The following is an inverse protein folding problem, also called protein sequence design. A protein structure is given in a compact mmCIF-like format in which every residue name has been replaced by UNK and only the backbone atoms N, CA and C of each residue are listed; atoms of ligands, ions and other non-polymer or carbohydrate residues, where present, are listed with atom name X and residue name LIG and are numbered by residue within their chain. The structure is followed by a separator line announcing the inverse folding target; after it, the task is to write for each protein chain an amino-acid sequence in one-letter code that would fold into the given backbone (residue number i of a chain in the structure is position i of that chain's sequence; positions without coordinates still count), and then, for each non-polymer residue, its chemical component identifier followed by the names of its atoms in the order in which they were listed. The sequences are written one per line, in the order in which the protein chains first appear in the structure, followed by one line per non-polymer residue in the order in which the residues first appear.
data_IF_492099013145
#
_entry.id   IF_492099013145
#
_cell.length_a   1.000
_cell.length_b   1.000
_cell.length_c   1.000
_cell.angle_alpha   90.00
_cell.angle_beta   90.00
_cell.angle_gamma   90.00
#
_symmetry.space_group_name_H-M   'P 1'
#
loop_
_entity.id
_entity.type
_entity.pdbx_description
1 polymer ?
#
# COMPACT_ATOMS: atom_id res chain seq x y z
N UNK A 1 -7.12 9.14 20.32
CA UNK A 1 -7.37 7.26 20.40
C UNK A 1 -6.24 6.97 21.14
N UNK A 2 -5.88 7.77 22.19
CA UNK A 2 -5.39 7.08 22.90
C UNK A 2 -6.05 6.01 24.22
N UNK A 3 -7.17 6.11 24.52
CA UNK A 3 -8.39 5.03 25.16
C UNK A 3 -8.68 4.11 24.57
N UNK A 4 -8.78 3.92 23.66
CA UNK A 4 -8.96 2.65 22.84
C UNK A 4 -7.71 1.97 22.33
N UNK A 5 -6.47 2.87 22.51
CA UNK A 5 -4.95 1.74 22.36
C UNK A 5 -4.97 1.29 24.03
N UNK A 6 -5.35 2.16 25.09
CA UNK A 6 -5.34 1.46 26.54
C UNK A 6 -5.93 -0.01 26.72
N UNK A 7 -6.73 0.07 25.77
CA UNK A 7 -7.68 -1.20 25.82
C UNK A 7 -7.90 -2.66 24.79
N UNK A 8 -6.62 -2.19 24.24
CA UNK A 8 -5.99 -3.37 23.18
C UNK A 8 -6.96 -3.17 21.82
N UNK A 9 -8.11 -2.46 21.76
CA UNK A 9 -9.05 -2.32 20.50
C UNK A 9 -9.04 -1.90 19.46
N UNK A 10 -7.35 -1.19 19.31
CA UNK A 10 -6.78 -0.32 18.05
C UNK A 10 -5.27 -0.69 18.15
N UNK A 11 -4.91 -0.73 16.87
CA UNK A 11 -3.23 -1.26 16.75
C UNK A 11 -2.47 0.72 16.44
N UNK A 12 -1.90 1.45 17.18
CA UNK A 12 -1.69 2.39 16.38
C UNK A 12 0.20 1.90 15.57
N UNK A 13 0.21 3.30 14.72
CA UNK A 13 1.68 2.74 13.83
C UNK A 13 1.97 4.25 14.21
N UNK A 14 3.37 4.68 14.18
CA UNK A 14 3.61 5.91 14.03
C UNK A 14 4.99 6.56 12.92
N UNK A 15 4.41 6.42 11.60
CA UNK A 15 5.23 6.65 10.43
C UNK A 15 4.97 8.48 10.34
N UNK A 16 6.55 9.16 9.98
CA UNK A 16 6.14 10.37 9.20
C UNK A 16 6.48 11.37 10.30
N UNK A 17 5.58 11.03 11.30
CA UNK A 17 5.35 11.63 12.73
C UNK A 17 3.87 12.07 12.67
N UNK A 18 3.12 11.12 12.03
CA UNK A 18 1.54 10.93 11.69
C UNK A 18 1.57 9.73 12.43
N UNK A 19 -0.01 9.69 13.39
CA UNK A 19 -0.52 8.81 14.01
C UNK A 19 -1.98 8.37 12.80
N UNK A 20 -1.28 6.96 12.91
CA UNK A 20 -2.28 5.45 11.88
C UNK A 20 -2.70 4.92 13.03
N UNK A 21 -4.41 4.46 12.53
CA UNK A 21 -5.22 3.64 13.65
C UNK A 21 -5.56 3.00 12.77
N UNK A 22 -5.34 1.48 13.19
CA UNK A 22 -6.02 0.47 12.66
C UNK A 22 -7.30 -0.13 13.79
N UNK A 23 -8.40 -0.64 13.11
CA UNK A 23 -9.21 -1.57 14.65
C UNK A 23 -9.03 -2.74 14.12
N UNK A 24 -8.75 -3.39 15.27
CA UNK A 24 -9.09 -4.97 15.72
C UNK A 24 -10.14 -5.08 15.55
N UNK A 25 -11.05 -6.78 15.16
CA UNK A 25 -11.83 -7.31 15.53
C UNK A 25 -12.39 -7.26 16.61
N UNK A 26 -12.16 -7.38 18.04
CA UNK A 26 -12.56 -6.84 19.54
C UNK A 26 -13.30 -5.63 19.24
N UNK A 27 -12.18 -4.67 18.86
CA UNK A 27 -12.54 -3.39 18.65
C UNK A 27 -13.85 -2.78 17.63
N UNK A 28 -13.74 -3.81 17.01
CA UNK A 28 -15.14 -3.72 16.16
C UNK A 28 -16.38 -4.22 16.95
N UNK A 29 -16.27 -5.19 17.29
CA UNK A 29 -17.64 -5.70 18.35
C UNK A 29 -17.68 -4.53 19.54
N UNK A 30 -16.95 -4.02 19.90
CA UNK A 30 -16.91 -3.27 20.89
C UNK A 30 -17.71 -2.10 20.87
N UNK A 31 -17.34 -1.56 19.62
CA UNK A 31 -18.00 0.24 19.00
C UNK A 31 -19.52 -0.65 18.42
N UNK A 32 -19.58 -1.49 17.51
CA UNK A 32 -21.49 -2.13 17.95
C UNK A 32 -22.19 -2.20 18.80
N UNK A 33 -21.27 -2.62 20.37
CA UNK A 33 -22.16 -2.44 20.86
C UNK A 33 -22.43 -1.23 21.95
N UNK A 34 -21.46 -0.28 21.51
CA UNK A 34 -21.27 1.27 22.35
C UNK A 34 -22.20 2.00 21.44
N UNK A 35 -22.74 1.94 20.09
CA UNK A 35 -23.18 2.38 19.20
C UNK A 35 -24.67 1.85 18.63
N UNK A 36 -24.84 0.73 19.68
CA UNK A 36 -26.06 0.18 19.25
C UNK A 36 -26.38 -0.50 18.01
N UNK A 37 -25.36 -0.84 16.71
CA UNK A 37 -25.85 -0.78 15.99
C UNK A 37 -25.80 -3.37 15.09
N UNK A 38 -26.63 -3.58 14.61
CA UNK A 38 -26.38 -4.51 13.89
C UNK A 38 -25.03 -5.08 13.72
N UNK A 39 -25.12 -6.28 14.36
CA UNK A 39 -23.66 -6.96 13.70
C UNK A 39 -22.99 -7.13 12.10
N UNK A 40 -24.41 -7.25 11.85
CA UNK A 40 -24.25 -7.08 9.90
C UNK A 40 -23.30 -5.75 9.27
N UNK A 41 -23.11 -4.98 9.79
CA UNK A 41 -21.93 -3.82 9.42
C UNK A 41 -20.94 -4.03 9.36
N UNK A 42 -20.60 -4.24 8.04
CA UNK A 42 -19.13 -4.48 7.58
C UNK A 42 -18.57 -3.16 7.56
N UNK A 43 -17.31 -3.02 8.19
CA UNK A 43 -16.58 -1.61 8.21
C UNK A 43 -15.82 -1.37 6.82
N UNK A 44 -15.96 -0.27 6.65
CA UNK A 44 -15.02 -0.02 5.29
C UNK A 44 -14.09 -0.83 4.40
N UNK A 45 -13.13 -1.05 5.30
CA UNK A 45 -12.01 -1.73 4.62
C UNK A 45 -12.19 -3.04 4.63
N UNK A 46 -13.66 -3.50 4.98
CA UNK A 46 -13.87 -5.07 4.81
C UNK A 46 -14.70 -5.27 3.36
N UNK A 47 -15.15 -3.69 3.31
CA UNK A 47 -16.05 -3.84 2.18
C UNK A 47 -15.28 -4.05 0.74
N UNK A 48 -14.78 -4.96 0.27
CA UNK A 48 -13.92 -5.11 -1.12
C UNK A 48 -14.36 -3.66 -2.27
N UNK A 49 -12.73 -2.90 -1.66
CA UNK A 49 -12.90 -1.82 -2.80
C UNK A 49 -12.58 -1.98 -4.01
N UNK A 50 -13.32 -2.76 -4.99
CA UNK A 50 -13.22 -2.56 -6.47
C UNK A 50 -12.21 -1.32 -6.87
N UNK A 51 -11.39 -0.98 -6.61
CA UNK A 51 -10.89 0.19 -6.82
C UNK A 51 -10.07 -0.53 -8.10
N UNK A 52 -10.26 -0.43 -9.50
CA UNK A 52 -9.62 -0.84 -10.10
C UNK A 52 -7.91 -0.56 -9.67
N UNK A 53 -6.70 -1.26 -9.99
CA UNK A 53 -5.65 -1.36 -9.79
C UNK A 53 -5.01 -0.37 -11.28
N UNK A 54 -5.23 0.57 -11.11
CA UNK A 54 -5.10 1.62 -12.71
C UNK A 54 -3.68 1.83 -11.82
N UNK A 55 -3.15 0.56 -12.32
CA UNK A 55 -1.60 0.83 -12.20
C UNK A 55 -1.36 0.14 -13.70
N UNK A 56 -0.71 1.41 -14.61
CA UNK A 56 -0.09 0.90 -16.00
C UNK A 56 0.75 -0.05 -15.57
N UNK A 57 0.46 -1.26 -14.93
CA UNK A 57 1.76 -2.13 -15.51
C UNK A 57 1.57 -2.29 -16.83
N UNK A 58 2.83 -2.15 -17.29
CA UNK A 58 3.05 -2.49 -18.95
C UNK A 58 2.89 -3.24 -19.12
N UNK A 59 1.48 -3.40 -20.23
CA UNK A 59 1.13 -4.60 -21.04
C UNK A 59 2.24 -5.22 -21.95
N UNK A 60 3.02 -6.20 -21.84
CA UNK A 60 4.00 -6.51 -22.64
C UNK A 60 3.48 -6.68 -24.36
N UNK A 61 4.56 -5.90 -24.79
CA UNK A 61 3.97 -6.30 -26.34
C UNK A 61 3.18 -4.87 -27.07
N UNK A 62 3.91 -3.34 -27.30
CA UNK A 62 3.91 -2.74 -28.65
C UNK A 62 4.66 -1.87 -28.66
N UNK A 63 6.04 -2.04 -29.42
CA UNK A 63 6.67 -0.81 -29.77
C UNK A 63 7.47 0.19 -29.41
N UNK A 64 8.40 -0.04 -28.51
CA UNK A 64 9.30 1.60 -28.97
C UNK A 64 10.46 0.75 -29.94
N UNK A 65 10.65 0.92 -30.81
CA UNK A 65 12.32 0.65 -31.76
C UNK A 65 13.64 1.65 -30.89
N UNK A 66 13.88 0.98 -30.45
CA UNK A 66 15.19 1.22 -29.73
C UNK A 66 16.13 1.49 -30.60
N UNK A 67 16.43 2.42 -30.84
CA UNK A 67 17.62 3.15 -32.08
C UNK A 67 18.40 1.92 -31.83
N UNK A 68 19.20 1.73 -33.22
CA UNK A 68 20.46 0.98 -33.30
C UNK A 68 21.25 1.20 -32.51
N UNK A 69 21.76 -0.33 -31.90
CA UNK A 69 22.54 -0.60 -30.69
C UNK A 69 24.09 -0.15 -31.85
N UNK A 70 24.63 0.88 -31.97
CA UNK A 70 26.34 1.19 -32.23
C UNK A 70 27.10 -0.10 -31.37
N UNK A 71 28.16 -0.57 -32.67
CA UNK A 71 28.29 -1.67 -32.92
C UNK A 71 29.82 -1.67 -31.57
N UNK A 72 29.54 -2.67 -30.56
CA UNK A 72 30.82 -2.67 -29.44
C UNK A 72 32.09 -3.30 -30.16
N UNK A 73 32.71 -2.36 -30.77
CA UNK A 73 34.46 -2.78 -31.21
C UNK A 73 35.16 -1.08 -31.36
N UNK A 74 35.92 -1.51 -30.82
CA UNK A 74 37.14 -0.01 -30.39
C UNK A 74 37.37 0.95 -29.74
N UNK A 75 37.52 0.33 -28.51
CA UNK A 75 38.76 1.34 -27.99
C UNK A 75 39.54 0.72 -26.54
N UNK A 76 40.15 -0.13 -27.26
CA UNK A 76 40.87 -0.28 -25.90
C UNK A 76 42.13 0.51 -26.87
N UNK A 77 42.20 1.55 -25.75
CA UNK A 77 43.60 2.40 -25.60
C UNK A 77 43.22 3.58 -24.73
N UNK A 78 43.85 3.24 -23.21
CA UNK A 78 44.44 4.21 -22.28
C UNK A 78 44.37 4.37 -21.09
N UNK A 79 45.11 3.36 -20.19
CA UNK A 79 45.94 4.02 -19.30
C UNK A 79 47.08 4.30 -19.31
N UNK A 80 47.63 5.35 -19.19
CA UNK A 80 48.44 5.47 -17.96
C UNK A 80 48.26 6.83 -17.25
N UNK A 81 48.68 7.43 -16.12
CA UNK A 81 49.23 7.08 -15.12
C UNK A 81 48.87 7.26 -13.52
#
# INVERSE_FOLDING_TARGET
MQGFKSKEYVCEIFPWMHYYWHLINDGTVFLMTYLNLPNNIIPATLKKSAKPLDHPMGSPSSYRPRGPLAPLLSRLSYLPI
#
